data_IF_439673453746
#
_entry.id   IF_439673453746
#
_cell.length_a   1.000
_cell.length_b   1.000
_cell.length_c   1.000
_cell.angle_alpha   90.00
_cell.angle_beta   90.00
_cell.angle_gamma   90.00
#
_symmetry.space_group_name_H-M   'P 1'
#
loop_
_entity.id
_entity.type
_entity.pdbx_description
1 polymer ?
#
# COMPACT_ATOMS: atom_id res chain seq x y z
N UNK A 1 -14.83 27.10 2.18
CA UNK A 1 -14.26 26.67 1.21
C UNK A 1 -13.23 27.60 0.88
N UNK A 2 -11.54 26.96 0.61
CA UNK A 2 -11.08 28.06 -0.31
C UNK A 2 -10.84 28.14 -1.17
N UNK A 3 -11.04 28.65 -1.95
CA UNK A 3 -11.53 29.18 -3.31
C UNK A 3 -10.33 28.81 -4.03
N UNK A 4 -9.10 29.12 -3.83
CA UNK A 4 -7.92 28.94 -4.41
C UNK A 4 -7.68 26.97 -4.15
N UNK A 5 -8.06 25.99 -3.51
CA UNK A 5 -8.01 24.31 -3.88
C UNK A 5 -8.79 24.02 -4.91
N UNK A 6 -9.80 24.38 -5.28
CA UNK A 6 -11.11 23.88 -6.38
C UNK A 6 -9.98 22.80 -7.99
N UNK A 7 -10.57 22.44 -7.88
CA UNK A 7 -10.09 20.97 -9.24
C UNK A 7 -10.37 22.08 -10.50
N UNK A 8 -9.79 22.45 -11.56
CA UNK A 8 -9.65 23.65 -12.81
C UNK A 8 -10.69 22.57 -13.27
N UNK A 9 -11.51 23.40 -13.86
CA UNK A 9 -12.78 22.81 -14.74
C UNK A 9 -12.22 22.17 -16.22
N UNK A 10 -11.70 22.16 -16.46
CA UNK A 10 -11.03 21.37 -17.59
C UNK A 10 -10.31 20.21 -17.20
N UNK A 11 -10.37 19.54 -15.92
CA UNK A 11 -10.20 18.54 -15.68
C UNK A 11 -11.20 17.42 -15.14
N UNK A 12 -11.92 17.06 -16.31
CA UNK A 12 -13.02 15.64 -16.06
C UNK A 12 -12.43 14.83 -16.53
N UNK A 13 -13.38 13.67 -15.82
CA UNK A 13 -13.42 12.38 -15.59
C UNK A 13 -12.47 11.84 -16.38
N UNK A 14 -13.41 11.79 -17.94
CA UNK A 14 -13.35 11.52 -19.21
C UNK A 14 -11.65 11.56 -19.83
N UNK A 15 -11.32 13.10 -19.81
CA UNK A 15 -10.21 13.50 -19.66
C UNK A 15 -9.14 12.80 -19.05
N UNK A 16 -9.20 12.81 -17.87
CA UNK A 16 -8.10 11.91 -16.88
C UNK A 16 -7.86 10.39 -17.61
N UNK A 17 -9.19 9.89 -17.67
CA UNK A 17 -9.51 8.53 -18.17
C UNK A 17 -8.46 8.26 -19.88
N UNK A 18 -9.08 9.05 -20.79
CA UNK A 18 -7.86 9.46 -21.96
C UNK A 18 -6.51 9.37 -21.87
N UNK A 19 -5.72 10.38 -20.86
CA UNK A 19 -4.90 10.90 -20.58
C UNK A 19 -3.90 9.04 -19.83
N UNK A 20 -5.12 8.33 -18.90
CA UNK A 20 -4.58 7.37 -19.09
C UNK A 20 -4.35 6.16 -19.57
N UNK A 21 -5.56 6.35 -20.55
CA UNK A 21 -5.41 5.18 -21.75
C UNK A 21 -4.23 5.48 -22.70
N UNK A 22 -4.07 6.94 -23.01
CA UNK A 22 -2.71 7.43 -24.02
C UNK A 22 -1.45 6.71 -23.41
N UNK A 23 -1.12 6.33 -21.92
CA UNK A 23 -0.47 5.99 -21.04
C UNK A 23 0.20 4.79 -20.82
N UNK A 24 -1.16 4.13 -20.87
CA UNK A 24 -1.35 2.63 -20.51
C UNK A 24 -2.35 1.84 -21.97
N UNK A 25 -1.08 1.52 -23.03
CA UNK A 25 -2.18 0.86 -24.27
C UNK A 25 -3.15 -0.48 -23.82
N UNK A 26 -2.98 -1.30 -22.62
CA UNK A 26 -3.29 -2.55 -22.33
C UNK A 26 -3.97 -2.10 -21.28
N UNK A 27 -4.64 -0.81 -20.58
CA UNK A 27 -5.44 -0.44 -19.28
C UNK A 27 -6.88 -1.75 -19.29
N UNK A 28 -6.58 -2.56 -17.92
CA UNK A 28 -7.27 -3.68 -17.29
C UNK A 28 -8.73 -2.78 -17.54
N UNK A 29 -10.13 -3.77 -17.95
CA UNK A 29 -10.75 -3.02 -17.79
C UNK A 29 -11.90 -2.40 -16.59
N UNK A 30 -11.24 -3.32 -15.30
CA UNK A 30 -11.72 -2.96 -14.26
C UNK A 30 -11.39 -1.80 -13.40
N UNK A 31 -10.68 -0.42 -14.41
CA UNK A 31 -9.91 0.44 -14.13
C UNK A 31 -10.93 1.36 -15.03
N UNK A 32 -11.85 1.24 -15.67
CA UNK A 32 -12.53 2.20 -16.29
C UNK A 32 -13.31 3.40 -16.04
N UNK A 33 -13.48 3.28 -14.41
CA UNK A 33 -14.31 4.17 -13.72
C UNK A 33 -13.23 4.46 -12.67
N UNK A 34 -12.04 4.25 -12.80
CA UNK A 34 -10.88 4.48 -11.67
C UNK A 34 -10.45 6.00 -11.56
N UNK A 35 -11.13 7.08 -12.80
CA UNK A 35 -11.26 8.63 -12.29
C UNK A 35 -12.31 9.31 -11.51
N UNK A 36 -13.61 8.81 -12.34
CA UNK A 36 -14.57 9.04 -11.70
C UNK A 36 -14.55 8.32 -9.69
N UNK A 37 -14.37 7.48 -9.43
CA UNK A 37 -13.85 7.17 -8.21
C UNK A 37 -12.72 7.89 -7.24
N UNK A 38 -11.95 8.49 -8.08
CA UNK A 38 -11.34 9.83 -6.81
C UNK A 38 -11.61 10.94 -7.27
N UNK A 39 -12.90 11.47 -8.29
CA UNK A 39 -13.80 12.34 -7.85
C UNK A 39 -14.78 12.50 -7.01
N UNK A 40 -15.29 11.47 -6.95
CA UNK A 40 -16.39 10.99 -5.96
C UNK A 40 -16.06 11.16 -4.50
N UNK A 41 -14.36 10.01 -3.93
CA UNK A 41 -14.23 10.09 -2.93
C UNK A 41 -13.26 11.61 -2.36
N UNK A 42 -12.86 12.27 -3.35
CA UNK A 42 -11.98 13.48 -2.98
C UNK A 42 -12.76 14.43 -2.87
N UNK A 43 -14.20 14.93 -3.89
CA UNK A 43 -15.26 15.84 -3.69
C UNK A 43 -15.62 15.60 -2.07
N UNK A 44 -16.55 13.79 -1.78
CA UNK A 44 -16.81 14.03 -0.48
C UNK A 44 -15.63 13.86 0.57
N UNK A 45 -14.20 14.00 0.40
CA UNK A 45 -13.15 14.17 1.83
C UNK A 45 -12.46 15.28 1.53
N UNK A 46 -12.79 16.34 0.48
CA UNK A 46 -12.14 17.63 0.25
C UNK A 46 -10.99 17.33 -0.57
N UNK A 47 -10.57 16.43 -1.20
CA UNK A 47 -9.30 16.48 -0.99
C UNK A 47 -9.22 16.65 -2.90
N UNK A 48 -7.98 17.35 -3.20
CA UNK A 48 -7.70 17.57 -4.51
C UNK A 48 -7.61 16.24 -5.27
N UNK A 49 -8.98 15.91 -5.87
CA UNK A 49 -8.80 14.77 -5.95
C UNK A 49 -7.91 14.49 -7.85
N UNK A 50 -7.94 15.72 -8.90
CA UNK A 50 -7.01 15.56 -9.59
C UNK A 50 -5.65 15.12 -9.31
N UNK A 51 -4.81 16.08 -8.47
CA UNK A 51 -3.86 15.35 -7.97
C UNK A 51 -2.96 14.11 -6.89
N UNK A 52 -4.60 13.47 -6.53
CA UNK A 52 -4.49 12.42 -5.93
C UNK A 52 -4.59 11.38 -7.13
N UNK A 53 -5.20 11.37 -8.62
CA UNK A 53 -5.42 10.61 -9.60
C UNK A 53 -3.64 10.94 -10.03
N UNK A 54 -3.08 11.93 -10.20
CA UNK A 54 -1.75 12.15 -10.79
C UNK A 54 -0.60 11.04 -10.00
N UNK A 55 -0.95 11.23 -8.22
CA UNK A 55 -0.12 10.52 -7.61
C UNK A 55 -0.20 9.26 -7.74
N UNK A 56 -1.69 8.93 -8.25
CA UNK A 56 -1.56 6.93 -8.72
C UNK A 56 -0.91 6.72 -9.93
N UNK A 57 -1.06 7.83 -10.58
CA UNK A 57 -0.34 8.17 -12.20
C UNK A 57 1.25 7.71 -11.66
N UNK A 58 1.88 8.03 -11.00
CA UNK A 58 3.33 7.77 -10.49
C UNK A 58 3.26 6.90 -9.94
N UNK A 59 2.46 5.98 -8.75
CA UNK A 59 2.68 5.31 -8.21
C UNK A 59 2.71 4.22 -8.62
N UNK A 60 2.11 4.01 -9.33
CA UNK A 60 1.50 2.70 -9.80
C UNK A 60 2.22 2.87 -11.86
N UNK A 61 3.10 3.71 -11.55
CA UNK A 61 3.33 3.83 -12.86
C UNK A 61 2.33 3.50 -14.53
N UNK A 62 1.46 4.42 -14.01
CA UNK A 62 -0.13 4.60 -15.20
C UNK A 62 -0.92 3.07 -14.84
N UNK A 63 -0.58 2.27 -13.94
CA UNK A 63 -1.27 1.27 -13.84
C UNK A 63 -0.73 -0.28 -14.34
N UNK A 64 0.40 0.02 -14.80
CA UNK A 64 0.85 -0.91 -15.05
C UNK A 64 1.87 -1.96 -13.82
N UNK A 65 2.06 -0.98 -12.67
CA UNK A 65 2.80 -1.72 -11.68
C UNK A 65 4.08 -2.12 -12.42
N UNK A 66 5.10 -1.72 -13.20
CA UNK A 66 5.80 -1.87 -13.75
C UNK A 66 7.34 -0.95 -12.81
N UNK A 67 8.38 -1.19 -12.70
CA UNK A 67 9.60 -0.95 -12.50
C UNK A 67 9.74 -0.27 -13.50
N UNK A 68 11.01 0.85 -14.09
CA UNK A 68 11.83 1.37 -15.00
C UNK A 68 12.78 0.52 -16.27
N UNK A 69 12.85 -1.19 -15.41
CA UNK A 69 13.54 -1.71 -15.91
C UNK A 69 12.44 -2.83 -16.21
N UNK A 70 11.28 -2.66 -16.68
CA UNK A 70 10.38 -3.79 -16.71
C UNK A 70 9.66 -5.01 -16.04
N UNK A 71 10.30 -4.99 -14.67
CA UNK A 71 9.94 -5.87 -14.00
C UNK A 71 9.09 -5.26 -12.99
N UNK A 72 8.14 -6.28 -12.25
CA UNK A 72 6.96 -6.03 -11.82
C UNK A 72 7.51 -5.32 -10.63
N UNK A 73 6.53 -4.23 -9.84
CA UNK A 73 6.66 -3.51 -8.62
C UNK A 73 6.81 -4.46 -7.41
N UNK A 74 6.49 -3.94 -6.24
CA UNK A 74 6.49 -4.61 -4.86
C UNK A 74 4.26 -4.90 -4.92
N UNK A 75 3.86 -3.64 -5.19
CA UNK A 75 2.48 -3.77 -5.19
C UNK A 75 2.30 -4.27 -6.44
N UNK A 76 1.47 -5.29 -6.43
CA UNK A 76 0.59 -6.16 -7.31
C UNK A 76 -0.76 -5.56 -8.19
N UNK A 77 -1.20 -5.53 -9.02
CA UNK A 77 -2.66 -4.94 -9.81
C UNK A 77 -3.63 -5.45 -8.81
N UNK A 78 -3.96 -6.80 -8.84
CA UNK A 78 -4.66 -7.43 -7.93
C UNK A 78 -4.88 -6.84 -6.44
N UNK A 79 -3.94 -6.10 -6.18
CA UNK A 79 -3.99 -5.16 -4.51
C UNK A 79 -5.08 -4.27 -4.56
N UNK A 80 -5.54 -3.73 -5.82
CA UNK A 80 -5.89 -2.56 -5.49
C UNK A 80 -5.42 -1.08 -4.72
N UNK A 81 -4.24 -1.28 -4.69
CA UNK A 81 -3.41 -0.39 -3.45
C UNK A 81 -2.22 0.46 -5.26
N UNK A 82 -3.39 1.96 -4.77
CA UNK A 82 -2.56 2.82 -5.47
C UNK A 82 -2.04 4.18 -5.38
N UNK A 83 -1.38 3.98 -4.20
CA UNK A 83 -0.78 4.95 -3.42
C UNK A 83 0.69 4.44 -2.52
N UNK A 84 0.88 3.32 -2.98
CA UNK A 84 2.14 2.44 -2.03
C UNK A 84 1.82 1.77 -0.41
N UNK A 85 0.48 1.79 -0.56
CA UNK A 85 -0.18 2.17 1.07
C UNK A 85 0.68 0.83 1.98
N UNK A 86 1.42 1.03 2.72
CA UNK A 86 2.00 0.18 3.38
C UNK A 86 3.31 -0.69 3.09
N UNK A 87 3.82 -0.62 1.47
CA UNK A 87 5.15 -1.02 1.30
C UNK A 87 5.94 -0.22 1.09
N UNK A 88 7.45 -1.08 1.54
CA UNK A 88 8.33 -0.32 2.96
C UNK A 88 9.41 -0.95 1.25
N UNK A 89 9.60 -1.60 0.66
CA UNK A 89 10.71 -2.28 -0.94
C UNK A 89 10.69 -3.65 -0.15
N UNK A 90 11.99 -4.01 -1.29
CA UNK A 90 12.40 -5.08 -1.21
C UNK A 90 11.52 -6.72 -0.96
N UNK A 91 10.40 -6.54 -2.01
CA UNK A 91 9.19 -7.13 -1.62
C UNK A 91 7.79 -7.15 -0.29
N UNK A 92 8.13 -6.35 0.13
CA UNK A 92 6.63 -6.18 1.03
C UNK A 92 5.76 -5.96 0.27
N UNK A 93 4.85 -6.44 -0.09
CA UNK A 93 3.63 -5.87 -0.95
C UNK A 93 2.60 -4.55 -0.36
N UNK A 94 2.50 -4.56 0.72
CA UNK A 94 1.53 -4.00 1.05
C UNK A 94 0.31 -3.96 1.55
N UNK A 95 -0.55 -2.86 1.69
CA UNK A 95 -2.16 -3.01 2.03
C UNK A 95 -2.38 -3.45 0.98
N UNK A 96 -3.49 -4.64 0.43
CA UNK A 96 -4.71 -4.84 -0.44
C UNK A 96 -5.87 -4.35 -0.03
N UNK A 97 -6.73 -3.84 -1.23
CA UNK A 97 -7.99 -3.97 -1.06
C UNK A 97 -8.80 -4.33 -1.91
N UNK A 98 -10.74 -4.72 -1.25
CA UNK A 98 -11.22 -5.77 -2.22
C UNK A 98 -11.52 -5.52 -3.61
N UNK A 99 -11.91 -4.00 -4.08
CA UNK A 99 -11.96 -3.32 -5.33
C UNK A 99 -11.14 -1.52 -5.24
N UNK A 100 -11.38 -1.21 -6.43
CA UNK A 100 -10.74 -0.44 -7.17
C UNK A 100 -11.64 1.16 -6.36
N UNK A 101 -12.83 0.94 -6.38
CA UNK A 101 -13.40 2.20 -5.46
C UNK A 101 -12.93 2.28 -4.15
N UNK A 102 -12.72 1.19 -2.91
CA UNK A 102 -12.30 0.78 -2.13
C UNK A 102 -10.43 1.39 -2.09
N UNK A 103 -9.78 0.99 -2.77
CA UNK A 103 -8.60 1.43 -3.10
C UNK A 103 -8.19 2.73 -3.46
N UNK A 104 -8.98 3.55 -3.93
CA UNK A 104 -9.42 4.66 -3.94
C UNK A 104 -9.48 5.61 -3.10
N UNK A 105 -10.42 4.93 -2.38
CA UNK A 105 -10.72 5.63 -0.77
C UNK A 105 -10.14 5.39 0.14
N UNK A 106 -9.08 4.59 0.06
CA UNK A 106 -7.88 4.23 1.07
C UNK A 106 -6.65 5.45 0.92
N UNK A 107 -6.04 5.32 -0.39
CA UNK A 107 -5.62 6.86 -1.00
C UNK A 107 -6.19 7.68 -0.27
N UNK A 108 -7.22 8.15 -0.32
CA UNK A 108 -8.08 9.63 -0.40
C UNK A 108 -7.83 9.64 1.20
N UNK A 109 -8.17 9.04 2.12
CA UNK A 109 -8.24 8.98 3.55
C UNK A 109 -6.78 8.96 3.71
N UNK A 110 -5.89 8.55 3.00
CA UNK A 110 -4.06 8.14 3.47
C UNK A 110 -4.06 9.81 3.57
N UNK A 111 -4.33 10.67 2.00
CA UNK A 111 -4.11 11.99 1.79
C UNK A 111 -4.56 13.02 3.00
N UNK A 112 -5.47 12.31 3.62
CA UNK A 112 -6.27 13.66 4.76
C UNK A 112 -5.61 13.05 6.60
N UNK A 113 -5.29 11.86 6.28
CA UNK A 113 -4.16 12.20 7.27
C UNK A 113 -2.77 13.01 7.12
N UNK A 114 -2.67 13.28 6.17
CA UNK A 114 -1.11 14.03 5.96
C UNK A 114 -1.92 15.25 5.85
N UNK A 115 -3.06 15.70 5.37
CA UNK A 115 -3.46 17.23 5.73
C UNK A 115 -3.01 17.71 7.22
N UNK A 116 -3.36 16.44 8.21
CA UNK A 116 -3.24 16.87 9.59
C UNK A 116 -4.35 16.02 9.96
N UNK A 117 -5.39 16.27 9.62
CA UNK A 117 -6.71 15.58 9.94
C UNK A 117 -7.04 13.93 10.24
N UNK A 118 -7.88 13.91 11.76
CA UNK A 118 -8.21 12.39 12.05
C UNK A 118 -8.97 11.48 10.88
N UNK A 119 -8.88 10.64 10.35
CA UNK A 119 -9.68 9.30 9.46
C UNK A 119 -10.17 8.82 10.57
N UNK A 120 -11.95 9.27 11.37
CA UNK A 120 -12.63 8.07 11.19
C UNK A 120 -12.39 6.28 10.50
N UNK A 121 -12.49 5.28 11.41
CA UNK A 121 -12.48 4.14 10.67
C UNK A 121 -11.74 3.72 9.40
N UNK A 122 -10.76 4.22 8.88
CA UNK A 122 -9.89 4.26 8.09
C UNK A 122 -9.37 2.92 7.17
N UNK A 123 -10.41 2.78 5.78
CA UNK A 123 -10.26 1.37 5.30
C UNK A 123 -8.59 0.72 5.37
N UNK A 124 -7.62 1.60 5.42
CA UNK A 124 -6.39 1.15 4.96
C UNK A 124 -6.09 0.50 6.68
N UNK A 125 -5.64 -0.62 6.22
CA UNK A 125 -4.48 -0.44 8.15
C UNK A 125 -3.58 0.10 8.32
N UNK A 126 -2.60 0.53 6.87
CA UNK A 126 -1.72 1.31 7.47
C UNK A 126 -1.95 2.79 7.89
N UNK A 127 -2.80 3.22 7.10
CA UNK A 127 -3.78 4.25 7.90
C UNK A 127 -4.17 4.41 9.50
N UNK A 128 -4.80 3.63 9.50
CA UNK A 128 -5.31 3.00 10.85
C UNK A 128 -4.30 3.06 11.79
N UNK A 129 -3.19 2.73 11.67
CA UNK A 129 -2.34 2.42 13.04
C UNK A 129 -1.08 3.31 12.52
N UNK A 130 -0.81 4.13 11.75
CA UNK A 130 0.09 5.24 11.36
C UNK A 130 -0.55 7.19 11.71
N UNK A 131 -1.85 7.14 11.72
CA UNK A 131 -2.54 8.39 11.54
C UNK A 131 -1.95 8.98 12.44
N UNK A 132 -1.71 8.34 13.34
CA UNK A 132 -1.21 10.04 15.12
C UNK A 132 0.11 10.12 14.29
N UNK A 133 0.80 9.44 13.98
CA UNK A 133 2.44 9.66 13.72
C UNK A 133 2.17 10.59 12.26
N UNK A 134 1.58 10.00 11.26
CA UNK A 134 1.69 10.85 9.97
C UNK A 134 1.03 12.55 10.76
N UNK A 135 0.21 12.73 11.30
CA UNK A 135 -0.51 13.79 12.09
C UNK A 135 0.34 14.73 13.34
N UNK A 136 0.52 13.94 13.69
CA UNK A 136 1.56 14.71 14.83
C UNK A 136 3.09 15.34 13.77
N UNK A 137 3.54 14.42 13.08
CA UNK A 137 4.84 15.10 12.17
C UNK A 137 4.27 16.70 11.05
N UNK A 138 2.95 16.36 10.51
CA UNK A 138 2.49 17.04 9.47
C UNK A 138 2.44 18.38 10.34
N UNK A 139 1.50 18.41 11.89
CA UNK A 139 1.43 19.60 12.18
C UNK A 139 2.56 20.41 13.00
N UNK A 140 3.57 19.97 12.59
CA UNK A 140 4.84 20.32 12.63
C UNK A 140 5.20 21.94 12.02
N UNK A 141 4.73 21.78 10.99
CA UNK A 141 4.63 22.51 9.68
C UNK A 141 4.23 24.13 10.18
N UNK A 142 3.10 24.24 11.09
CA UNK A 142 2.46 25.30 11.45
C UNK A 142 1.50 26.10 10.37
N UNK A 143 1.26 25.87 9.35
CA UNK A 143 0.74 26.29 8.20
C UNK A 143 -0.64 24.64 7.22
N UNK A 144 -1.08 25.56 6.60
CA UNK A 144 -1.85 24.82 5.76
C UNK A 144 -1.14 23.94 4.66
N UNK A 145 -1.00 22.11 4.81
CA UNK A 145 -0.57 21.58 4.22
C UNK A 145 -0.51 21.70 2.66
N UNK A 146 0.79 21.96 2.09
CA UNK A 146 0.39 21.61 0.56
C UNK A 146 0.89 20.38 -0.30
N UNK A 147 0.69 20.04 -1.23
CA UNK A 147 0.67 18.65 -2.00
C UNK A 147 2.36 18.69 -1.89
N UNK A 148 3.67 19.61 -2.40
CA UNK A 148 4.70 19.87 -2.02
C UNK A 148 5.04 19.36 -0.77
N UNK A 149 4.79 19.59 0.18
CA UNK A 149 5.22 18.63 1.84
C UNK A 149 4.98 17.17 1.56
N UNK A 150 4.03 16.46 0.83
CA UNK A 150 4.13 15.10 0.82
C UNK A 150 5.99 14.59 0.76
N UNK A 151 6.74 15.39 -0.79
CA UNK A 151 8.04 14.60 -0.70
C UNK A 151 8.86 14.51 0.78
N UNK A 152 9.70 13.88 0.77
CA UNK A 152 10.27 13.31 2.52
C UNK A 152 9.61 12.71 3.75
N UNK A 153 7.69 13.09 3.19
CA UNK A 153 6.96 12.39 4.48
C UNK A 153 5.96 10.80 3.61
N UNK A 154 5.77 11.34 2.94
CA UNK A 154 4.94 10.23 2.08
C UNK A 154 5.79 8.83 1.37
N UNK A 155 6.94 9.92 0.24
CA UNK A 155 7.94 9.32 -0.35
C UNK A 155 8.94 9.95 0.14
N UNK A 156 9.99 8.99 0.42
CA UNK A 156 12.07 9.16 0.47
C UNK A 156 12.31 10.19 -0.09
N UNK A 157 11.80 10.32 -1.62
CA UNK A 157 12.39 10.87 -2.82
C UNK A 157 12.01 12.50 -2.27
N UNK A 158 12.99 13.67 -2.50
CA UNK A 158 12.92 14.82 -2.34
C UNK A 158 12.49 15.68 -3.45
N UNK A 159 12.39 14.89 -4.92
CA UNK A 159 11.56 15.51 -6.35
C UNK A 159 10.44 14.74 -6.32
N UNK A 160 9.58 13.88 -5.24
CA UNK A 160 8.61 13.23 -5.45
C UNK A 160 6.85 14.58 -6.19
N UNK A 161 7.49 15.48 -4.91
CA UNK A 161 6.67 16.54 -5.50
C UNK A 161 6.24 17.51 -7.10
N UNK A 162 7.74 17.11 -7.04
CA UNK A 162 7.59 17.78 -8.97
C UNK A 162 7.36 16.59 -9.67
N UNK A 163 7.73 15.77 -9.56
CA UNK A 163 7.29 14.23 -10.67
C UNK A 163 5.67 14.37 -10.60
N UNK A 164 4.95 14.49 -9.81
CA UNK A 164 3.40 14.50 -9.58
C UNK A 164 3.02 15.94 -10.56
N UNK A 165 3.80 16.80 -10.47
CA UNK A 165 3.61 17.93 -10.91
C UNK A 165 4.08 18.07 -12.62
N UNK A 166 4.67 17.38 -12.88
CA UNK A 166 5.33 16.98 -14.10
C UNK A 166 4.06 16.31 -14.75
N UNK A 167 3.61 15.25 -14.06
CA UNK A 167 2.35 14.62 -15.03
C UNK A 167 0.85 15.78 -14.86
N UNK A 168 0.96 16.21 -14.09
CA UNK A 168 -0.03 17.45 -14.43
C UNK A 168 -0.19 18.00 -15.11
N UNK A 169 0.70 18.95 -15.19
CA UNK A 169 1.02 19.76 -16.00
C UNK A 169 1.66 19.09 -17.85
N UNK A 170 1.53 17.90 -17.95
CA UNK A 170 1.84 16.82 -18.85
C UNK A 170 0.07 17.20 -19.59
N UNK A 171 -0.77 16.93 -18.61
CA UNK A 171 -2.08 16.67 -18.83
C UNK A 171 -2.70 17.83 -19.23
N UNK A 172 -2.53 18.77 -18.61
CA UNK A 172 -2.87 20.26 -18.74
C UNK A 172 -2.41 20.87 -20.03
N UNK A 173 -1.10 20.68 -20.82
CA UNK A 173 -0.86 20.87 -21.63
C UNK A 173 -1.69 19.96 -23.11
N UNK A 174 -1.83 18.98 -22.52
CA UNK A 174 -2.32 17.76 -24.22
C UNK A 174 -3.59 17.82 -23.74
N UNK A 175 -4.82 18.02 -22.78
CA UNK A 175 -6.07 17.85 -22.36
C UNK A 175 -6.87 19.34 -22.06
N UNK A 176 -6.37 20.31 -21.22
CA UNK A 176 -6.69 21.61 -21.35
C UNK A 176 -6.74 22.39 -22.36
N UNK A 177 -6.15 22.49 -23.05
CA UNK A 177 -6.29 23.38 -24.30
C UNK A 177 -7.37 24.05 -24.87
N UNK A 178 -7.80 23.45 -24.93
CA UNK A 178 -9.31 23.79 -25.42
C UNK A 178 -10.35 24.85 -24.68
N UNK A 179 -10.18 24.07 -23.35
CA UNK A 179 -10.93 24.97 -22.67
C UNK A 179 -10.64 26.15 -22.59
N UNK A 180 -9.11 26.83 -22.59
CA UNK A 180 -8.78 28.15 -21.90
C UNK A 180 -9.21 29.23 -23.54
N UNK A 181 -9.08 28.63 -25.07
CA UNK A 181 -9.92 28.91 -25.67
C UNK A 181 -11.59 29.17 -25.57
N UNK A 182 -12.21 28.37 -25.25
CA UNK A 182 -13.90 28.44 -25.00
C UNK A 182 -14.39 28.95 -24.07
N UNK A 183 -13.29 29.18 -22.45
CA UNK A 183 -13.88 30.24 -21.26
C UNK A 183 -13.65 31.93 -21.75
N UNK A 184 -13.50 31.95 -22.68
CA UNK A 184 -13.59 32.91 -23.64
C UNK A 184 -14.46 33.15 -24.52
N UNK A 185 -15.48 32.19 -24.17
CA UNK A 185 -16.90 32.58 -25.29
C UNK A 185 -17.98 32.01 -24.28
N UNK A 186 -19.07 32.63 -24.81
CA UNK A 186 -20.54 32.78 -23.98
C UNK A 186 -20.79 31.29 -24.03
N UNK A 187 -21.60 30.87 -22.68
CA UNK A 187 -21.59 29.79 -22.46
C UNK A 187 -23.10 28.52 -23.21
N UNK A 188 -22.74 27.91 -23.84
CA UNK A 188 -23.91 26.70 -24.20
C UNK A 188 -24.06 25.86 -22.55
N UNK A 189 -25.18 25.55 -22.27
CA UNK A 189 -25.72 24.72 -21.30
C UNK A 189 -25.81 23.05 -21.74
N UNK A 190 -25.61 22.50 -21.34
CA UNK A 190 -25.65 20.95 -21.49
C UNK A 190 -25.86 20.02 -20.08
N UNK A 191 -26.74 19.42 -20.01
CA UNK A 191 -27.61 18.76 -18.36
C UNK A 191 -26.98 17.52 -18.57
N UNK A 192 -27.10 17.40 -17.34
CA UNK A 192 -25.78 16.11 -16.90
C UNK A 192 -27.09 15.07 -16.59
N UNK A 193 -26.78 13.69 -16.66
CA UNK A 193 -27.61 12.93 -16.46
C UNK A 193 -26.27 11.29 -16.09
N UNK A 194 -25.56 11.37 -15.15
CA UNK A 194 -25.13 10.48 -14.57
C UNK A 194 -25.26 9.48 -13.35
N UNK A 195 -25.18 8.40 -13.04
CA UNK A 195 -25.58 7.66 -12.36
C UNK A 195 -24.73 7.81 -11.04
N UNK A 196 -25.32 7.79 -10.44
CA UNK A 196 -24.42 8.20 -9.09
C UNK A 196 -24.20 6.69 -7.87
N UNK A 197 -22.63 6.83 -8.04
CA UNK A 197 -21.98 6.21 -7.07
C UNK A 197 -22.48 6.29 -5.84
N UNK A 198 -22.86 5.04 -4.82
CA UNK A 198 -23.27 4.92 -3.53
C UNK A 198 -22.54 6.34 -2.73
N UNK A 199 -22.79 7.23 -1.98
CA UNK A 199 -21.77 8.18 -1.27
C UNK A 199 -21.86 7.57 0.28
N UNK A 200 -20.37 7.53 0.58
CA UNK A 200 -19.68 7.33 2.22
C UNK A 200 -19.85 8.71 3.26
N UNK A 201 -20.77 8.96 3.92
CA UNK A 201 -20.53 10.26 4.51
C UNK A 201 -19.12 10.58 5.15
N UNK A 202 -18.38 11.56 5.22
CA UNK A 202 -17.78 12.31 5.87
C UNK A 202 -18.06 12.27 7.43
N UNK A 203 -17.07 11.90 8.62
CA UNK A 203 -18.05 12.17 10.20
C UNK A 203 -17.29 13.30 10.41
N UNK A 204 -17.73 14.61 10.85
CA UNK A 204 -17.75 15.24 11.06
C UNK A 204 -16.58 15.49 12.56
N UNK A 205 -15.77 15.00 12.31
CA UNK A 205 -14.45 15.38 13.79
C UNK A 205 -13.99 16.84 14.56
N UNK A 206 -14.71 16.70 15.63
CA UNK A 206 -14.54 17.58 17.04
C UNK A 206 -14.05 16.90 17.91
N UNK A 207 -12.51 16.37 18.20
CA UNK A 207 -12.19 16.02 19.55
C UNK A 207 -10.47 15.93 19.34
N UNK A 208 -10.33 17.16 20.68
CA UNK A 208 -8.82 17.18 21.37
C UNK A 208 -8.56 15.76 21.84
N UNK A 209 -7.58 14.85 21.69
CA UNK A 209 -6.98 14.07 22.85
C UNK A 209 -5.34 14.24 22.98
N UNK A 210 -4.49 14.69 23.62
CA UNK A 210 -3.55 14.37 23.68
C UNK A 210 -2.90 13.07 24.17
N UNK A 211 -1.91 12.80 23.70
CA UNK A 211 -1.23 11.63 24.06
C UNK A 211 0.07 11.87 23.84
N UNK A 212 1.48 11.45 24.35
CA UNK A 212 2.96 11.89 24.21
C UNK A 212 3.31 10.46 23.95
N UNK A 213 4.53 10.24 22.52
CA UNK A 213 4.99 9.50 22.55
C UNK A 213 6.38 9.47 21.63
N UNK A 214 7.11 8.94 22.12
CA UNK A 214 8.70 8.97 21.89
C UNK A 214 8.94 8.36 20.30
N UNK A 215 9.47 9.21 19.61
CA UNK A 215 10.42 9.40 17.91
C UNK A 215 11.66 8.05 18.37
N UNK A 216 11.70 7.37 17.14
CA UNK A 216 12.78 6.55 16.71
C UNK A 216 12.66 6.08 15.28
N UNK A 217 13.29 6.92 14.28
CA UNK A 217 13.54 6.45 12.91
C UNK A 217 15.04 6.76 12.85
N UNK A 218 15.98 5.52 13.02
CA UNK A 218 17.38 5.65 12.83
C UNK A 218 17.59 4.57 11.86
N UNK A 219 18.28 4.66 10.80
CA UNK A 219 18.74 3.44 9.56
C UNK A 219 19.55 2.38 10.77
N UNK A 220 19.88 1.15 10.50
CA UNK A 220 21.21 0.63 10.33
C UNK A 220 21.87 0.21 11.17
N UNK A 221 22.04 -0.84 11.98
CA UNK A 221 23.24 -1.47 12.84
C UNK A 221 22.75 -3.10 13.07
N UNK A 222 23.83 -3.81 12.65
CA UNK A 222 22.76 -5.41 13.02
C UNK A 222 22.69 -6.00 13.91
N UNK A 223 22.32 -6.97 13.96
CA UNK A 223 21.52 -7.76 14.66
C UNK A 223 22.63 -8.60 15.81
N UNK A 224 23.01 -8.43 16.75
CA UNK A 224 23.49 -8.88 17.72
C UNK A 224 22.83 -10.32 18.56
N UNK A 225 22.85 -11.66 19.30
CA UNK A 225 21.95 -11.92 19.53
C UNK A 225 21.69 -11.99 21.07
N UNK A 226 20.67 -12.62 21.59
CA UNK A 226 19.97 -12.53 22.64
C UNK A 226 20.49 -13.56 23.79
N UNK A 227 20.36 -12.52 24.69
CA UNK A 227 21.33 -12.99 25.90
C UNK A 227 20.19 -13.66 26.97
N UNK A 228 19.80 -15.02 26.86
CA UNK A 228 19.52 -15.92 28.05
C UNK A 228 19.88 -15.48 29.85
N UNK A 229 18.48 -15.01 29.97
CA UNK A 229 18.94 -15.15 31.97
C UNK A 229 18.16 -16.03 32.35
N UNK A 230 19.00 -16.38 33.11
CA UNK A 230 18.83 -17.99 33.97
C UNK A 230 18.72 -17.24 35.59
N UNK A 231 17.37 -18.37 35.98
CA UNK A 231 17.46 -18.16 37.13
C UNK A 231 16.69 -19.50 37.83
N UNK A 232 17.36 -20.30 38.58
CA UNK A 232 17.17 -21.54 39.79
C UNK A 232 15.61 -21.94 39.87
N UNK A 233 15.61 -23.76 40.34
CA UNK A 233 16.51 -24.15 41.28
C UNK A 233 16.48 -25.92 41.06
N UNK A 234 17.02 -26.85 41.13
CA UNK A 234 17.22 -28.09 42.19
C UNK A 234 16.29 -29.04 41.83
N UNK A 235 17.10 -30.20 41.96
CA UNK A 235 17.07 -31.28 42.42
C UNK A 235 17.69 -32.99 41.99
N UNK A 236 18.84 -33.21 42.61
CA UNK A 236 19.56 -34.40 42.01
C UNK A 236 19.50 -35.27 41.36
N UNK A 237 20.69 -35.85 41.11
CA UNK A 237 21.82 -36.74 41.50
C UNK A 237 21.66 -38.31 40.46
N UNK A 238 22.32 -39.04 39.78
CA UNK A 238 23.23 -40.18 40.47
C UNK A 238 24.35 -40.91 39.41
N UNK A 239 25.45 -40.60 39.63
CA UNK A 239 26.70 -41.55 38.98
C UNK A 239 26.61 -41.86 37.50
N UNK A 240 27.49 -42.09 37.08
CA UNK A 240 29.23 -42.26 36.99
C UNK A 240 30.17 -42.68 36.22
N UNK A 241 31.15 -41.83 35.99
CA UNK A 241 32.01 -42.61 35.17
C UNK A 241 33.25 -42.63 34.06
N UNK A 242 34.09 -41.88 33.56
CA UNK A 242 35.04 -42.05 32.61
C UNK A 242 35.92 -43.10 31.99
N UNK A 243 37.37 -43.38 31.84
CA UNK A 243 37.62 -42.61 30.40
C UNK A 243 37.59 -42.97 29.05
N UNK A 244 38.54 -41.88 28.30
CA UNK A 244 39.77 -41.98 27.49
C UNK A 244 39.96 -42.50 25.96
N UNK A 245 39.69 -41.55 25.17
CA UNK A 245 40.84 -41.81 24.36
C UNK A 245 41.13 -40.20 23.14
N UNK A 246 41.60 -39.86 23.25
CA UNK A 246 42.83 -39.29 22.76
C UNK A 246 42.74 -38.75 20.58
N UNK A 247 43.27 -37.74 20.65
CA UNK A 247 43.86 -37.54 19.11
C UNK A 247 42.84 -36.52 17.99
N UNK A 248 42.79 -35.80 17.91
CA UNK A 248 43.41 -34.87 17.25
C UNK A 248 44.01 -34.97 15.95
N UNK A 249 42.67 -34.19 15.20
CA UNK A 249 43.11 -33.85 13.40
C UNK A 249 42.64 -32.77 13.13
N UNK A 250 43.49 -31.70 12.90
CA UNK A 250 43.25 -30.78 12.24
C UNK A 250 42.78 -31.29 10.34
N UNK A 251 42.02 -30.20 9.96
CA UNK A 251 41.71 -29.56 8.44
C UNK A 251 42.85 -28.91 7.95
N UNK A 252 43.06 -29.00 6.57
CA UNK A 252 42.40 -28.51 5.60
C UNK A 252 43.16 -29.21 3.95
N UNK A 253 41.45 -28.81 3.20
CA UNK A 253 41.70 -28.32 1.90
C UNK A 253 42.11 -28.99 0.32
N UNK A 254 40.94 -29.34 -0.32
CA UNK A 254 41.12 -28.53 -1.93
C UNK A 254 41.50 -29.86 -3.05
N UNK A 255 40.53 -29.69 -3.82
CA UNK A 255 40.96 -30.04 -5.20
C UNK A 255 40.18 -30.65 -5.65
N UNK A 256 39.20 -30.49 -6.88
CA UNK A 256 38.50 -30.87 -7.94
C UNK A 256 39.14 -32.37 -8.24
N UNK A 257 37.68 -32.45 -9.18
CA UNK A 257 38.00 -33.34 -10.41
C UNK A 257 37.24 -34.74 -10.50
N UNK A 258 36.31 -34.45 -12.03
CA UNK A 258 36.10 -35.72 -12.99
C UNK A 258 35.21 -36.41 -13.08
N UNK A 259 34.28 -36.29 -14.22
CA UNK A 259 33.66 -37.44 -14.96
C UNK A 259 32.58 -38.21 -14.51
N UNK A 260 31.51 -38.14 -15.15
CA UNK A 260 30.77 -38.85 -16.52
C UNK A 260 30.09 -40.37 -15.90
N UNK A 261 28.57 -40.07 -15.70
CA UNK A 261 27.61 -40.40 -16.41
C UNK A 261 27.55 -42.18 -16.17
N UNK A 262 26.74 -42.51 -15.66
CA UNK A 262 25.74 -43.35 -16.17
C UNK A 262 24.21 -43.68 -15.65
N UNK A 263 23.40 -44.07 -16.96
CA UNK A 263 21.79 -44.26 -16.52
C UNK A 263 20.39 -44.64 -16.25
N UNK A 264 19.30 -44.55 -15.80
CA UNK A 264 18.36 -45.16 -15.56
C UNK A 264 18.17 -45.84 -14.09
N UNK A 265 17.24 -45.32 -13.46
CA UNK A 265 16.29 -46.33 -13.21
C UNK A 265 14.90 -45.10 -12.72
N UNK A 266 14.07 -45.31 -13.53
CA UNK A 266 12.62 -45.33 -13.23
C UNK A 266 11.85 -46.45 -12.68
N UNK A 267 11.36 -46.38 -11.47
CA UNK A 267 9.94 -46.72 -11.23
C UNK A 267 9.09 -46.72 -9.87
N UNK A 268 8.12 -46.26 -9.59
CA UNK A 268 7.26 -46.55 -8.66
C UNK A 268 7.62 -46.40 -7.28
N UNK A 269 6.82 -45.39 -6.93
CA UNK A 269 5.80 -45.88 -5.59
C UNK A 269 4.42 -44.75 -4.88
N UNK A 270 3.75 -45.37 -5.30
CA UNK A 270 2.27 -44.97 -5.20
C UNK A 270 2.04 -46.07 -4.13
N UNK A 271 1.49 -44.98 -3.00
CA UNK A 271 0.24 -45.89 -2.24
C UNK A 271 0.98 -46.59 -0.85
N UNK A 272 0.55 -45.76 0.02
CA UNK A 272 0.17 -46.80 1.17
C UNK A 272 -0.32 -45.49 2.36
N UNK A 273 -1.46 -44.57 2.14
CA UNK A 273 -1.64 -44.33 3.41
C UNK A 273 -3.02 -44.40 3.43
N UNK A 274 -3.84 -44.87 4.70
CA UNK A 274 -5.41 -45.29 5.48
C UNK A 274 -6.19 -44.32 5.23
N UNK A 275 -7.39 -44.47 5.32
CA UNK A 275 -8.36 -43.07 5.74
C UNK A 275 -8.52 -43.27 6.67
N UNK A 276 -8.53 -41.37 7.06
CA UNK A 276 -9.41 -40.73 8.44
C UNK A 276 -10.35 -40.79 8.34
N UNK A 277 -11.15 -41.25 9.55
CA UNK A 277 -12.17 -41.34 10.27
C UNK A 277 -12.96 -39.99 10.18
N UNK A 278 -14.37 -40.34 10.03
CA UNK A 278 -15.13 -39.24 9.73
C UNK A 278 -15.16 -38.50 11.33
N UNK A 279 -15.33 -36.91 11.33
CA UNK A 279 -15.51 -35.73 11.74
C UNK A 279 -17.19 -35.92 12.50
N UNK A 280 -17.15 -36.13 13.80
CA UNK A 280 -18.42 -36.23 14.19
C UNK A 280 -18.99 -34.67 14.78
N UNK A 281 -19.77 -34.07 14.00
CA UNK A 281 -20.22 -32.27 13.91
C UNK A 281 -21.05 -32.11 15.45
N UNK A 282 -20.83 -32.08 16.77
CA UNK A 282 -21.78 -32.06 17.62
C UNK A 282 -23.17 -31.11 17.00
N UNK A 283 -24.35 -32.03 17.28
CA UNK A 283 -25.46 -30.55 17.15
C UNK A 283 -26.07 -29.94 18.00
N UNK A 284 -26.48 -28.35 18.14
CA UNK A 284 -26.63 -27.70 19.03
C UNK A 284 -27.85 -27.85 19.90
N UNK A 285 -27.79 -28.30 21.63
CA UNK A 285 -29.07 -28.44 22.42
C UNK A 285 -29.42 -26.98 22.42
N UNK A 286 -31.03 -26.93 21.46
CA UNK A 286 -31.99 -25.85 22.00
C UNK A 286 -32.16 -26.00 24.15
N UNK A 287 -31.81 -25.06 24.56
CA UNK A 287 -32.24 -24.36 25.79
C UNK A 287 -33.33 -23.96 26.11
N UNK A 288 -34.48 -24.84 26.52
CA UNK A 288 -35.83 -24.45 26.80
C UNK A 288 -35.62 -23.39 27.78
N UNK A 289 -36.59 -22.45 27.81
CA UNK A 289 -36.93 -21.52 28.82
C UNK A 289 -37.67 -22.11 29.68
N UNK A 290 -37.45 -21.65 30.99
CA UNK A 290 -38.20 -21.41 32.08
C UNK A 290 -37.93 -20.10 32.71
#
# INVERSE_FOLDING_TARGET
MHRHNGVPACVTTERLMAFLASRNQSLDPRYRDIAKWYRHHGEAWRVRWDYAFFQMALETNFLTYRRGNGKPGDVKPAQNNFAGIGATGGGVPGDRFADVGTGVLAQVQHLVAYSGELVPRPVAPRTASKQLDIISAVRQLKRPVRFSDLARRWAADPRYASSIASIADTFQRSYCRDDAAQAASPIRKHSAADEALPLVPHPAARARAHLVAKTLWRRGEPELPARTDVATAATQAVTASQPAATEDQTSPSRLLGGLQAIAADVHARTADRPPEPPVVVPTPRLASRE
#
